data_IF_631299564082
#
_entry.id   IF_631299564082
#
_cell.length_a   1.000
_cell.length_b   1.000
_cell.length_c   1.000
_cell.angle_alpha   90.00
_cell.angle_beta   90.00
_cell.angle_gamma   90.00
#
_symmetry.space_group_name_H-M   'P 1'
#
loop_
_entity.id
_entity.type
_entity.pdbx_description
1 polymer ?
#
# COMPACT_ATOMS: atom_id res chain seq x y z
N UNK A 1 2.90 -15.94 46.50
CA UNK A 1 3.89 -17.47 45.64
C UNK A 1 4.12 -16.18 44.30
N UNK A 2 5.92 -16.14 44.87
CA UNK A 2 6.57 -15.37 43.83
C UNK A 2 6.62 -15.72 42.42
N UNK A 3 6.29 -14.48 41.14
CA UNK A 3 6.39 -14.58 39.92
C UNK A 3 7.57 -14.41 39.40
N UNK A 4 8.25 -15.61 39.58
CA UNK A 4 9.66 -15.07 39.31
C UNK A 4 9.66 -15.25 37.55
N UNK A 5 9.59 -13.84 36.86
CA UNK A 5 9.67 -13.65 35.71
C UNK A 5 10.71 -13.91 35.05
N UNK A 6 11.42 -14.78 34.73
CA UNK A 6 12.89 -15.16 33.92
C UNK A 6 13.18 -14.13 33.09
N UNK A 7 14.13 -13.43 33.53
CA UNK A 7 14.97 -11.97 32.82
C UNK A 7 15.00 -12.53 31.22
N UNK A 8 15.72 -14.13 31.30
CA UNK A 8 15.79 -14.53 29.62
C UNK A 8 14.68 -14.64 28.45
N UNK A 9 13.64 -15.24 29.51
CA UNK A 9 12.61 -15.50 28.28
C UNK A 9 11.80 -14.46 28.01
N UNK A 10 11.84 -12.66 28.97
CA UNK A 10 11.50 -11.49 28.47
C UNK A 10 12.78 -11.30 27.25
N UNK A 11 13.61 -11.31 27.31
CA UNK A 11 14.58 -10.49 26.20
C UNK A 11 14.72 -11.29 24.98
N UNK A 12 14.40 -12.93 25.08
CA UNK A 12 14.30 -13.87 23.86
C UNK A 12 12.70 -13.30 23.00
N UNK A 13 12.08 -13.15 23.82
CA UNK A 13 10.14 -13.41 23.48
C UNK A 13 10.40 -11.25 22.60
N UNK A 14 11.20 -10.59 23.69
CA UNK A 14 11.62 -8.74 22.85
C UNK A 14 12.23 -8.95 21.32
N UNK A 15 13.51 -9.91 20.95
CA UNK A 15 13.72 -10.03 20.06
C UNK A 15 13.05 -10.90 18.75
N UNK A 16 12.17 -11.40 19.21
CA UNK A 16 11.66 -12.14 18.24
C UNK A 16 10.40 -11.37 17.77
N UNK A 17 9.80 -10.42 18.30
CA UNK A 17 9.16 -9.51 18.32
C UNK A 17 9.16 -8.50 17.39
N UNK A 18 10.46 -7.50 17.48
CA UNK A 18 11.13 -6.96 17.04
C UNK A 18 11.44 -7.34 15.50
N UNK A 19 12.03 -8.70 15.49
CA UNK A 19 12.47 -9.23 14.05
C UNK A 19 11.18 -9.38 13.42
N UNK A 20 9.90 -10.26 13.56
CA UNK A 20 8.68 -10.24 13.03
C UNK A 20 8.21 -8.79 12.71
N UNK A 21 8.87 -7.78 13.49
CA UNK A 21 8.25 -6.41 13.25
C UNK A 21 8.92 -6.00 11.78
N UNK A 22 10.33 -6.03 11.84
CA UNK A 22 11.44 -5.21 10.84
C UNK A 22 10.70 -6.13 9.44
N UNK A 23 10.63 -7.58 9.34
CA UNK A 23 10.58 -8.41 8.34
C UNK A 23 8.93 -7.68 7.68
N UNK A 24 8.30 -7.65 8.65
CA UNK A 24 6.41 -7.12 8.03
C UNK A 24 6.86 -6.06 7.31
N UNK A 25 7.47 -4.70 8.31
CA UNK A 25 7.56 -3.43 7.37
C UNK A 25 8.72 -3.59 6.25
N UNK A 26 9.75 -4.16 6.34
CA UNK A 26 10.35 -4.43 4.53
C UNK A 26 9.27 -5.00 4.19
N UNK A 27 8.50 -6.04 3.57
CA UNK A 27 7.74 -6.95 2.80
C UNK A 27 6.80 -5.73 2.65
N UNK A 28 5.82 -5.25 3.40
CA UNK A 28 5.03 -4.18 2.94
C UNK A 28 5.82 -2.57 2.06
N UNK A 29 7.20 -2.29 2.62
CA UNK A 29 7.82 -1.56 1.84
C UNK A 29 7.98 -1.69 0.36
N UNK A 30 8.91 -2.89 0.22
CA UNK A 30 9.32 -3.46 -0.86
C UNK A 30 7.38 -3.71 -1.83
N UNK A 31 6.59 -4.05 -1.15
CA UNK A 31 5.10 -4.44 -1.85
C UNK A 31 5.08 -3.04 -2.48
N UNK A 32 4.78 -2.07 -1.91
CA UNK A 32 4.26 -0.53 -2.00
C UNK A 32 5.57 -0.19 -3.43
N UNK A 33 6.44 -0.50 -3.41
CA UNK A 33 7.06 0.12 -4.24
C UNK A 33 7.52 -0.45 -5.41
N UNK A 34 6.69 -1.76 -5.75
CA UNK A 34 6.40 -2.64 -6.48
C UNK A 34 5.28 -2.45 -7.43
N UNK A 35 4.06 -2.10 -6.81
CA UNK A 35 2.95 -1.57 -7.03
C UNK A 35 3.05 -0.04 -7.83
N UNK A 36 4.03 0.78 -6.69
CA UNK A 36 4.01 2.22 -7.62
C UNK A 36 5.20 1.98 -8.45
N UNK A 37 6.03 1.24 -8.97
CA UNK A 37 6.47 1.18 -10.52
C UNK A 37 5.67 0.27 -11.77
N UNK A 38 4.35 -0.45 -11.21
CA UNK A 38 4.26 -1.16 -11.48
C UNK A 38 2.93 0.47 -12.65
N UNK A 39 2.75 0.72 -11.53
CA UNK A 39 1.15 2.04 -11.85
C UNK A 39 1.86 3.23 -12.41
N UNK A 40 3.43 3.51 -12.05
CA UNK A 40 4.10 4.57 -12.92
C UNK A 40 4.35 4.30 -14.62
N UNK A 41 4.87 2.60 -14.70
CA UNK A 41 5.05 2.44 -16.04
C UNK A 41 3.86 2.36 -17.27
N UNK A 42 3.04 2.21 -16.60
CA UNK A 42 1.16 1.94 -17.78
C UNK A 42 1.19 3.30 -17.79
N UNK A 43 1.25 4.09 -16.61
CA UNK A 43 1.09 5.28 -17.12
C UNK A 43 1.41 6.20 -18.46
N UNK A 44 3.19 5.61 -18.41
CA UNK A 44 4.19 6.30 -18.48
C UNK A 44 3.64 6.75 -19.82
N UNK A 45 3.40 4.81 -20.23
CA UNK A 45 3.06 4.08 -21.74
C UNK A 45 1.94 5.08 -22.23
N UNK A 46 0.79 4.91 -21.33
CA UNK A 46 -0.49 5.67 -21.88
C UNK A 46 -0.11 7.28 -22.25
N UNK A 47 0.33 8.18 -21.69
CA UNK A 47 0.81 9.13 -21.55
C UNK A 47 1.84 9.33 -23.34
N UNK A 48 2.43 8.08 -23.61
CA UNK A 48 3.23 8.30 -24.69
C UNK A 48 2.38 7.98 -26.10
N UNK A 49 1.51 7.17 -26.09
CA UNK A 49 0.26 6.62 -26.36
C UNK A 49 -0.43 7.50 -27.21
N UNK A 50 -0.94 8.36 -25.96
CA UNK A 50 -1.76 9.72 -25.93
C UNK A 50 -1.61 10.56 -26.40
N UNK A 51 -0.24 11.05 -26.49
CA UNK A 51 1.08 12.04 -27.29
C UNK A 51 1.68 11.58 -28.83
N UNK A 52 1.42 10.46 -28.93
CA UNK A 52 1.70 10.16 -30.04
C UNK A 52 0.72 10.29 -31.53
N UNK A 53 -0.33 10.15 -30.43
CA UNK A 53 -1.85 10.42 -31.71
C UNK A 53 -1.46 11.92 -32.48
N UNK A 54 -1.53 13.03 -31.99
CA UNK A 54 -1.42 14.50 -32.61
C UNK A 54 -0.33 14.68 -33.39
N UNK A 55 1.09 13.52 -32.80
CA UNK A 55 2.53 14.01 -33.19
C UNK A 55 1.87 13.29 -34.78
N UNK A 56 1.46 12.11 -34.60
CA UNK A 56 1.46 11.45 -35.89
C UNK A 56 0.38 12.19 -36.71
N UNK A 57 -0.72 12.77 -36.34
CA UNK A 57 -1.26 13.29 -37.16
C UNK A 57 -0.59 14.07 -38.18
N UNK A 58 0.36 15.49 -37.21
CA UNK A 58 0.62 16.29 -37.76
C UNK A 58 1.99 16.09 -39.00
N UNK A 59 2.50 14.21 -39.15
CA UNK A 59 3.40 14.43 -39.85
C UNK A 59 2.31 13.39 -41.03
N UNK A 60 1.12 13.73 -41.17
CA UNK A 60 0.62 12.91 -42.35
C UNK A 60 0.96 11.96 -42.78
N UNK A 61 0.87 10.96 -41.53
CA UNK A 61 1.13 9.52 -41.50
C UNK A 61 0.87 8.39 -42.83
N UNK A 62 0.58 8.00 -43.82
CA UNK A 62 -0.30 7.01 -44.12
C UNK A 62 -0.12 6.26 -43.53
N UNK A 63 -1.68 5.69 -43.15
CA UNK A 63 -2.46 4.63 -42.38
C UNK A 63 -2.41 5.45 -40.71
N UNK A 64 -2.57 6.53 -40.89
CA UNK A 64 -2.97 7.00 -39.03
C UNK A 64 -3.79 6.39 -38.81
N UNK A 65 -5.50 6.21 -39.06
CA UNK A 65 -6.73 5.88 -38.56
C UNK A 65 -6.38 4.09 -37.79
N UNK A 66 -5.40 3.28 -38.72
CA UNK A 66 -4.76 2.18 -38.11
C UNK A 66 -4.66 2.63 -36.74
N UNK A 67 -3.46 3.25 -36.69
CA UNK A 67 -2.28 3.59 -35.60
C UNK A 67 -3.19 4.27 -34.83
N UNK A 68 -3.55 5.43 -34.94
CA UNK A 68 -4.50 5.95 -33.62
C UNK A 68 -5.84 5.09 -33.09
N UNK A 69 -6.63 4.46 -33.80
CA UNK A 69 -7.50 3.14 -33.43
C UNK A 69 -6.97 1.98 -32.30
N UNK A 70 -5.42 1.97 -32.58
CA UNK A 70 -4.68 0.70 -32.01
C UNK A 70 -3.99 1.65 -30.51
N UNK A 71 -4.14 2.51 -30.57
CA UNK A 71 -3.12 3.33 -29.31
C UNK A 71 -4.17 3.89 -28.62
N UNK A 72 -5.35 3.93 -29.19
CA UNK A 72 -6.85 4.07 -28.46
C UNK A 72 -7.04 3.08 -27.82
N UNK A 73 -7.35 1.66 -27.90
CA UNK A 73 -7.50 0.37 -27.64
C UNK A 73 -6.73 0.26 -27.06
N UNK A 74 -5.19 0.65 -26.86
CA UNK A 74 -4.31 0.15 -25.69
C UNK A 74 -4.47 1.35 -24.75
N UNK A 75 -4.47 2.33 -24.82
CA UNK A 75 -5.17 3.51 -23.52
C UNK A 75 -6.22 2.78 -22.95
N UNK A 76 -7.19 2.31 -23.76
CA UNK A 76 -8.33 2.20 -22.78
C UNK A 76 -8.28 0.63 -21.62
N UNK A 77 -6.95 -0.01 -22.33
CA UNK A 77 -7.02 -1.75 -21.66
C UNK A 77 -6.52 -0.67 -20.80
N UNK A 78 -5.11 -0.29 -20.89
CA UNK A 78 -4.33 0.30 -19.79
C UNK A 78 -5.03 1.10 -18.54
N UNK A 79 -6.05 2.10 -18.56
CA UNK A 79 -7.19 2.45 -18.09
C UNK A 79 -7.79 1.70 -17.22
N UNK A 80 -8.09 0.64 -17.78
CA UNK A 80 -9.09 -0.45 -17.35
C UNK A 80 -8.19 -1.21 -16.54
N UNK A 81 -7.34 -1.72 -16.50
CA UNK A 81 -6.15 -2.71 -15.76
C UNK A 81 -5.72 -1.25 -14.43
N UNK A 82 -5.44 -0.19 -15.35
CA UNK A 82 -5.34 0.64 -13.35
C UNK A 82 -6.61 0.70 -12.50
N UNK A 83 -7.67 1.16 -13.27
CA UNK A 83 -8.62 1.19 -12.20
C UNK A 83 -8.89 0.25 -11.82
N UNK A 84 -9.00 -1.15 -12.59
CA UNK A 84 -9.35 -2.58 -11.85
C UNK A 84 -8.91 -2.82 -10.80
N UNK A 85 -7.04 -2.31 -10.48
CA UNK A 85 -6.25 -2.98 -9.50
C UNK A 85 -6.28 -1.40 -8.67
N UNK A 86 -6.97 -0.81 -8.56
CA UNK A 86 -6.58 0.30 -7.91
C UNK A 86 -5.35 0.67 -7.50
N UNK A 87 -4.22 0.55 -8.02
CA UNK A 87 -2.93 0.44 -7.54
C UNK A 87 -2.17 1.40 -6.54
N UNK A 88 -3.38 2.87 -6.99
CA UNK A 88 -2.90 3.73 -6.28
C UNK A 88 -2.84 4.01 -5.22
N UNK A 89 -4.29 3.26 -5.14
CA UNK A 89 -4.63 2.84 -3.14
C UNK A 89 -4.14 1.68 -2.61
N UNK A 90 -3.47 0.90 -3.34
CA UNK A 90 -2.75 -0.44 -2.85
C UNK A 90 -1.29 0.09 -2.57
N UNK A 91 -0.59 1.32 -3.28
CA UNK A 91 0.66 1.22 -2.55
C UNK A 91 0.47 2.37 -1.60
N UNK A 92 -0.61 3.32 -1.62
CA UNK A 92 -0.41 4.44 -0.87
C UNK A 92 -0.09 3.63 0.88
N UNK A 93 -1.69 2.94 0.71
CA UNK A 93 -2.36 1.80 2.03
C UNK A 93 -0.84 1.34 2.44
N UNK A 94 0.10 0.40 1.72
CA UNK A 94 1.35 -0.28 2.18
C UNK A 94 1.82 0.56 2.27
N UNK A 95 2.38 1.96 1.99
CA UNK A 95 3.48 2.63 2.42
C UNK A 95 3.51 3.00 3.65
N UNK A 96 1.79 3.21 3.65
CA UNK A 96 1.47 4.02 5.66
C UNK A 96 1.25 3.22 6.52
N UNK A 97 1.31 1.53 6.30
CA UNK A 97 1.20 0.61 7.30
C UNK A 97 2.65 0.48 7.45
N UNK A 98 3.82 0.39 6.15
CA UNK A 98 5.07 0.63 6.62
C UNK A 98 5.81 1.06 7.80
N UNK A 99 4.77 2.45 7.23
CA UNK A 99 5.68 3.73 7.99
C UNK A 99 5.06 3.83 9.70
N UNK A 100 3.64 3.45 9.70
CA UNK A 100 2.79 3.07 10.72
C UNK A 100 4.10 2.32 11.67
N UNK A 101 4.20 1.10 11.08
CA UNK A 101 5.21 -0.44 11.83
C UNK A 101 6.44 0.15 11.96
N UNK A 102 6.97 1.19 11.29
CA UNK A 102 8.28 1.35 11.25
C UNK A 102 8.26 2.60 12.77
N UNK A 103 7.14 3.46 12.40
CA UNK A 103 7.39 4.73 13.78
C UNK A 103 6.95 3.94 14.98
N UNK A 104 6.18 2.44 15.06
CA UNK A 104 5.82 1.94 16.28
C UNK A 104 7.18 1.25 16.98
N UNK A 105 8.17 0.86 15.96
CA UNK A 105 9.64 0.06 16.35
C UNK A 105 10.00 1.42 16.93
N UNK A 106 10.26 2.51 16.65
CA UNK A 106 11.33 3.72 16.98
C UNK A 106 10.50 4.00 18.02
N UNK A 107 9.47 4.31 18.92
CA UNK A 107 8.77 4.33 20.20
C UNK A 107 8.92 3.49 21.26
N UNK A 108 9.21 2.25 20.66
CA UNK A 108 9.10 1.41 21.63
C UNK A 108 11.03 1.28 21.88
N UNK A 109 11.58 1.51 20.91
CA UNK A 109 13.47 1.58 21.35
C UNK A 109 13.61 2.76 21.99
N UNK A 110 12.95 3.84 21.74
CA UNK A 110 13.41 5.05 22.78
C UNK A 110 12.28 4.95 23.91
N UNK A 111 11.50 3.60 23.89
CA UNK A 111 10.33 3.78 25.54
C UNK A 111 9.74 4.81 25.40
N UNK A 112 9.49 5.78 24.38
CA UNK A 112 8.76 6.86 24.19
C UNK A 112 6.87 6.58 24.43
N UNK A 113 6.34 7.63 24.11
CA UNK A 113 4.89 7.79 24.35
C UNK A 113 4.15 6.51 25.08
N UNK A 114 3.50 5.71 24.60
CA UNK A 114 2.50 4.74 25.17
C UNK A 114 3.71 3.69 26.22
N UNK A 115 5.09 3.64 25.60
CA UNK A 115 6.06 2.70 26.28
C UNK A 115 6.94 3.51 27.47
N UNK A 116 6.87 4.76 27.67
CA UNK A 116 7.11 5.61 28.73
C UNK A 116 6.78 5.06 29.84
N UNK A 117 5.45 4.79 29.96
CA UNK A 117 4.83 4.28 31.36
C UNK A 117 4.03 2.79 31.05
N UNK A 118 4.38 2.29 30.26
CA UNK A 118 4.19 0.65 30.43
C UNK A 118 4.15 -0.10 31.23
N UNK A 119 5.00 0.37 32.19
CA UNK A 119 5.62 -0.61 33.45
C UNK A 119 6.39 -1.61 33.13
N UNK A 120 5.63 -3.01 33.88
CA UNK A 120 6.78 -3.86 33.35
C UNK A 120 6.57 -4.67 32.21
N UNK A 121 5.42 -4.58 31.09
CA UNK A 121 5.20 -5.14 29.91
C UNK A 121 5.54 -4.31 28.72
N UNK A 122 6.38 -3.21 28.05
CA UNK A 122 6.44 -2.89 26.51
C UNK A 122 6.16 -3.88 25.88
N UNK A 123 6.98 -4.89 25.56
CA UNK A 123 6.21 -5.90 24.52
C UNK A 123 5.41 -6.45 24.25
N UNK A 124 4.41 -6.62 25.22
CA UNK A 124 3.29 -6.98 25.03
C UNK A 124 2.27 -6.04 24.30
N UNK A 125 2.65 -4.44 24.83
CA UNK A 125 1.70 -3.90 24.49
C UNK A 125 2.52 -3.54 23.05
N UNK A 126 3.74 -3.96 22.42
CA UNK A 126 4.02 -3.86 20.89
C UNK A 126 3.57 -4.84 20.20
N UNK A 127 3.34 -5.80 20.68
CA UNK A 127 2.32 -7.00 19.96
C UNK A 127 1.49 -6.63 19.52
N UNK A 128 0.15 -6.17 20.69
CA UNK A 128 -1.46 -5.64 20.68
C UNK A 128 -1.28 -4.19 19.63
N UNK A 129 -0.23 -3.39 19.87
CA UNK A 129 0.03 -2.45 18.52
C UNK A 129 0.16 -2.86 17.21
N UNK A 130 0.73 -3.41 16.94
CA UNK A 130 1.31 -3.92 15.83
C UNK A 130 0.06 -4.87 15.26
N UNK A 131 -0.69 -5.64 16.21
CA UNK A 131 -1.83 -6.28 15.39
C UNK A 131 -2.99 -5.62 15.33
N UNK A 132 -3.19 -4.21 15.70
CA UNK A 132 -3.89 -3.48 15.77
C UNK A 132 -3.88 -2.74 14.15
N UNK A 133 -2.76 -2.43 13.79
CA UNK A 133 -2.37 -1.74 12.87
C UNK A 133 -2.58 -2.70 11.85
N UNK A 134 -2.19 -3.91 11.63
CA UNK A 134 -2.52 -4.72 10.59
C UNK A 134 -3.97 -5.17 10.47
N UNK A 135 -4.59 -5.16 11.69
CA UNK A 135 -6.18 -5.16 11.59
C UNK A 135 -7.28 -3.85 11.00
N UNK A 136 -6.79 -2.85 11.11
CA UNK A 136 -6.79 -1.20 10.63
C UNK A 136 -6.74 -1.73 8.43
N UNK A 137 -5.81 -2.12 8.44
CA UNK A 137 -5.35 -2.26 7.06
C UNK A 137 -6.11 -3.61 6.57
N UNK A 138 -6.82 -4.24 7.20
CA UNK A 138 -7.63 -5.57 6.99
C UNK A 138 -9.07 -4.78 6.28
N UNK A 139 -9.43 -4.24 7.81
CA UNK A 139 -10.99 -3.01 7.49
C UNK A 139 -11.08 -2.37 6.21
N UNK A 140 -9.14 -1.17 6.00
CA UNK A 140 -9.36 -0.74 4.65
C UNK A 140 -9.58 -1.22 3.51
N UNK A 141 -8.66 -2.28 3.59
CA UNK A 141 -8.98 -3.57 2.33
C UNK A 141 -10.44 -3.35 1.89
N UNK A 142 -11.24 -4.16 3.26
CA UNK A 142 -12.58 -5.18 3.07
C UNK A 142 -13.19 -3.84 2.30
N UNK A 143 -12.96 -2.12 3.17
CA UNK A 143 -13.96 -1.06 2.56
C UNK A 143 -13.62 -0.52 1.13
N UNK A 144 -12.35 -0.84 0.85
CA UNK A 144 -11.93 -0.45 -0.54
C UNK A 144 -12.76 -1.57 -1.86
N UNK A 145 -12.60 -2.63 -1.10
CA UNK A 145 -13.71 -3.60 -1.81
C UNK A 145 -15.00 -3.55 -2.42
N UNK A 146 -15.80 -3.11 -1.15
CA UNK A 146 -16.95 -2.46 -1.04
C UNK A 146 -17.43 -1.16 -2.05
N UNK A 147 -16.32 -0.23 -1.58
CA UNK A 147 -15.78 0.94 -2.98
C UNK A 147 -16.44 0.95 -4.48
N UNK A 148 -15.65 -0.46 -4.68
CA UNK A 148 -15.30 -0.82 -6.03
C UNK A 148 -16.45 -1.47 -6.16
N UNK A 149 -17.28 -2.27 -5.46
CA UNK A 149 -18.14 -3.19 -5.75
C UNK A 149 -19.81 -2.35 -6.13
N UNK A 150 -20.16 -1.03 -5.26
CA UNK A 150 -21.03 -0.10 -5.83
C UNK A 150 -20.79 0.82 -6.94
N UNK A 151 -21.70 0.08 -7.82
CA UNK A 151 -22.10 0.78 -9.54
C UNK A 151 -22.62 2.22 -9.36
N UNK A 152 -22.30 3.18 -9.47
CA UNK A 152 -22.90 4.49 -8.71
C UNK A 152 -24.44 4.76 -9.23
N UNK A 153 -24.84 4.69 -8.12
CA UNK A 153 -26.51 4.89 -7.67
C UNK A 153 -26.75 6.22 -7.55
N UNK A 154 -25.93 6.92 -7.94
CA UNK A 154 -26.40 8.45 -7.70
C UNK A 154 -26.41 9.58 -8.87
N UNK A 155 -26.75 8.87 -9.95
CA UNK A 155 -26.81 9.63 -11.52
C UNK A 155 -28.60 9.53 -11.76
N UNK A 156 -28.98 9.96 -11.02
CA UNK A 156 -30.58 9.90 -11.56
C UNK A 156 -31.73 10.27 -11.15
N UNK A 157 -31.27 12.03 -10.41
CA UNK A 157 -32.55 13.08 -10.01
C UNK A 157 -32.05 14.38 -10.47
N UNK A 158 -32.15 14.81 -11.57
CA UNK A 158 -32.40 16.11 -11.81
C UNK A 158 -33.16 16.24 -13.25
#
# INVERSE_FOLDING_TARGET
>A
MASSSDPSAAATSQGITLARLDEQARWYGRKSKRAQRLYKSMKVVEIAAAALIPFLTGLKFSHFELVAGGLGVLITIFEGILQLNQYQQIWTTYRATSEALTHEKYLFLALAGPYATAGANPPVLLAERIEAIMSQENTKWVSLQEQAAKPGTDAKKA
#
